data_IF_253004520888
#
_entry.id   IF_253004520888
#
_cell.length_a   1.000
_cell.length_b   1.000
_cell.length_c   1.000
_cell.angle_alpha   90.00
_cell.angle_beta   90.00
_cell.angle_gamma   90.00
#
_symmetry.space_group_name_H-M   'P 1'
#
loop_
_entity.id
_entity.type
_entity.pdbx_description
1 polymer ?
#
# COMPACT_ATOMS: atom_id res chain seq x y z
N UNK A 1 5.90 6.70 -2.58
CA UNK A 1 6.58 5.69 -1.14
C UNK A 1 7.29 6.60 -0.12
N UNK A 2 6.73 6.54 1.11
CA UNK A 2 7.39 7.32 2.57
C UNK A 2 7.22 5.61 3.69
N UNK A 3 8.81 6.00 3.78
CA UNK A 3 9.74 5.46 5.15
C UNK A 3 9.85 3.93 4.95
N UNK A 4 11.09 3.74 4.29
CA UNK A 4 11.97 2.59 4.76
C UNK A 4 11.98 1.94 5.66
N UNK A 5 11.84 0.57 5.98
CA UNK A 5 11.85 0.19 7.88
C UNK A 5 12.88 -0.78 8.01
N UNK A 6 13.27 -1.04 6.68
CA UNK A 6 14.46 -2.66 6.87
C UNK A 6 15.27 -1.94 5.80
N UNK A 7 16.51 -2.49 6.12
CA UNK A 7 17.76 -2.46 5.07
C UNK A 7 17.99 -4.12 4.64
N UNK A 8 18.74 -3.73 3.36
CA UNK A 8 19.56 -5.42 3.31
C UNK A 8 18.77 -6.43 3.09
N UNK A 9 19.10 -7.24 3.22
CA UNK A 9 18.33 -8.69 3.32
C UNK A 9 16.89 -8.93 4.46
N UNK A 10 16.19 -7.78 5.36
CA UNK A 10 15.42 -7.61 5.66
C UNK A 10 14.48 -7.05 4.58
N UNK A 11 14.77 -6.17 3.72
CA UNK A 11 13.99 -5.37 2.90
C UNK A 11 13.68 -6.24 2.07
N UNK A 12 14.82 -6.71 1.54
CA UNK A 12 14.74 -8.05 0.14
C UNK A 12 13.27 -8.95 0.79
N UNK A 13 13.55 -9.42 2.04
CA UNK A 13 12.92 -10.52 2.25
C UNK A 13 11.27 -10.17 2.40
N UNK A 14 10.88 -8.78 3.02
CA UNK A 14 9.70 -8.25 3.05
C UNK A 14 8.92 -8.16 1.80
N UNK A 15 9.97 -7.53 0.91
CA UNK A 15 9.81 -7.10 -0.42
C UNK A 15 9.51 -8.09 -1.37
N UNK A 16 10.04 -9.47 -0.79
CA UNK A 16 9.44 -10.58 -1.87
C UNK A 16 8.73 -11.74 -1.17
N UNK A 17 7.90 -10.98 -0.27
CA UNK A 17 7.17 -12.10 0.50
C UNK A 17 6.09 -12.48 -0.65
N UNK A 18 5.63 -13.66 -0.81
CA UNK A 18 4.87 -14.54 -1.01
C UNK A 18 3.36 -14.23 -1.36
N UNK A 19 2.50 -14.82 -2.12
CA UNK A 19 1.68 -14.12 -2.74
C UNK A 19 0.61 -14.69 -1.19
N UNK A 20 -0.14 -14.35 -0.49
CA UNK A 20 -1.14 -14.68 0.79
C UNK A 20 -0.34 -14.66 2.14
N UNK A 21 0.86 -13.99 2.35
CA UNK A 21 1.49 -14.26 3.49
C UNK A 21 2.02 -12.57 3.58
N UNK A 22 2.32 -12.68 4.72
CA UNK A 22 2.90 -11.55 5.53
C UNK A 22 3.89 -11.80 6.83
N UNK A 23 4.57 -9.95 6.76
CA UNK A 23 5.42 -10.52 7.93
C UNK A 23 4.99 -10.77 9.07
N UNK A 24 5.82 -10.60 10.36
CA UNK A 24 5.73 -10.99 11.62
C UNK A 24 5.41 -9.00 11.73
N UNK A 25 5.06 -9.01 12.58
CA UNK A 25 4.34 -7.44 13.42
C UNK A 25 5.91 -6.89 13.71
N UNK A 26 6.17 -5.91 13.40
CA UNK A 26 7.40 -4.98 13.75
C UNK A 26 6.92 -3.35 14.15
N UNK A 27 8.03 -2.96 15.16
CA UNK A 27 7.11 -1.31 14.99
C UNK A 27 8.76 -0.71 14.98
N UNK A 28 8.35 0.20 13.54
CA UNK A 28 9.69 1.01 13.01
C UNK A 28 10.07 2.14 14.07
N UNK A 29 11.38 2.41 13.60
CA UNK A 29 12.27 3.14 14.40
C UNK A 29 11.91 4.17 13.93
N UNK A 30 11.00 4.87 14.45
CA UNK A 30 10.95 6.54 13.48
C UNK A 30 11.88 7.30 14.31
N UNK A 31 12.51 8.34 14.37
CA UNK A 31 13.56 9.24 14.41
C UNK A 31 12.54 10.07 14.61
N UNK A 32 12.05 10.57 15.91
CA UNK A 32 11.13 11.87 16.08
C UNK A 32 9.10 11.34 16.31
N UNK A 33 8.76 10.27 15.78
CA UNK A 33 7.82 9.93 16.49
C UNK A 33 7.41 9.72 17.95
N UNK A 34 6.37 10.41 18.18
CA UNK A 34 5.45 10.78 19.32
C UNK A 34 5.18 9.54 19.45
N UNK A 35 4.60 8.69 19.27
CA UNK A 35 4.07 7.51 19.69
C UNK A 35 4.56 6.05 18.41
N UNK A 36 4.23 5.09 18.82
CA UNK A 36 5.12 3.71 18.49
C UNK A 36 3.74 3.15 17.51
N UNK A 37 4.04 2.78 16.54
CA UNK A 37 3.57 2.08 15.59
C UNK A 37 3.58 0.56 15.16
N UNK A 38 2.30 -0.42 15.64
CA UNK A 38 3.16 -1.29 14.48
C UNK A 38 2.71 -1.66 13.42
N UNK A 39 3.39 -1.79 12.91
CA UNK A 39 3.22 -2.67 11.16
C UNK A 39 3.95 -4.11 10.85
N UNK A 40 2.87 -4.16 9.89
CA UNK A 40 3.33 -5.50 9.00
C UNK A 40 3.00 -5.17 7.62
N UNK A 41 3.61 -6.44 6.61
CA UNK A 41 3.56 -6.14 5.10
C UNK A 41 2.54 -7.43 4.67
N UNK A 42 1.63 -7.04 4.26
CA UNK A 42 0.97 -8.45 3.65
C UNK A 42 1.04 -8.11 2.01
N UNK A 43 0.79 -9.08 1.45
CA UNK A 43 1.52 -9.81 0.12
C UNK A 43 0.01 -10.18 -0.52
N UNK A 44 -0.56 -8.87 -1.44
CA UNK A 44 -2.30 -9.84 -2.00
C UNK A 44 -1.87 -10.41 -3.01
N UNK A 45 -1.11 -10.24 -4.14
CA UNK A 45 -0.71 -10.85 -5.44
C UNK A 45 0.60 -11.30 -5.34
N UNK A 46 0.80 -12.17 -6.53
CA UNK A 46 2.13 -12.73 -6.56
C UNK A 46 2.82 -11.40 -7.64
N UNK A 47 4.34 -10.79 -7.13
CA UNK A 47 4.93 -10.30 -7.60
C UNK A 47 5.33 -10.71 -9.17
N UNK A 48 5.70 -11.67 -9.27
CA UNK A 48 6.75 -11.97 -10.16
C UNK A 48 6.17 -11.72 -11.58
N UNK A 49 7.40 -11.23 -12.50
CA UNK A 49 6.60 -10.37 -13.58
C UNK A 49 6.44 -8.86 -13.65
N UNK A 50 6.14 -8.73 -12.36
CA UNK A 50 5.87 -6.86 -11.90
C UNK A 50 6.98 -6.61 -10.84
N UNK A 51 6.74 -5.35 -10.19
CA UNK A 51 7.64 -4.55 -9.49
C UNK A 51 7.35 -5.20 -8.50
N UNK A 52 8.62 -4.98 -7.42
CA UNK A 52 8.43 -5.35 -6.22
C UNK A 52 7.51 -5.23 -5.06
N UNK A 53 6.51 -3.92 -5.31
CA UNK A 53 5.78 -3.12 -4.59
C UNK A 53 4.16 -3.57 -5.20
N UNK A 54 4.56 -4.80 -5.86
CA UNK A 54 2.76 -4.87 -6.83
C UNK A 54 2.07 -6.09 -5.93
N UNK A 55 1.05 -5.54 -5.81
CA UNK A 55 -0.07 -6.13 -4.58
C UNK A 55 0.71 -6.03 -3.07
N UNK A 56 1.67 -5.42 -2.53
CA UNK A 56 2.19 -5.02 -1.47
C UNK A 56 1.69 -3.81 -0.60
N UNK A 57 0.44 -4.27 0.22
CA UNK A 57 0.30 -3.37 1.22
C UNK A 57 1.21 -3.36 2.87
N UNK A 58 1.02 -2.11 3.47
CA UNK A 58 1.69 -1.95 4.68
C UNK A 58 0.33 -1.94 5.54
N UNK A 59 -0.07 -2.36 6.34
CA UNK A 59 -0.68 -1.72 7.79
C UNK A 59 -0.24 -1.13 8.44
N UNK A 60 -0.65 -0.84 9.06
CA UNK A 60 -0.31 0.12 10.50
C UNK A 60 -1.08 0.16 11.51
N UNK A 61 -1.18 0.11 12.79
CA UNK A 61 -1.74 0.21 13.48
C UNK A 61 -1.82 0.76 15.37
N UNK A 62 -2.12 1.21 16.27
CA UNK A 62 -1.42 1.54 17.37
C UNK A 62 -1.02 0.10 17.49
N UNK A 63 -0.10 0.64 18.82
CA UNK A 63 1.42 -0.38 19.40
C UNK A 63 0.31 -0.55 20.38
N UNK A 64 -0.27 -1.78 20.62
CA UNK A 64 -0.90 -2.54 21.37
C UNK A 64 -0.75 -4.42 21.12
N UNK A 65 -0.77 -4.75 22.37
CA UNK A 65 -1.01 -6.46 22.57
C UNK A 65 -1.85 -6.53 21.53
N UNK A 66 -3.30 -6.15 21.86
CA UNK A 66 -4.22 -6.53 21.17
C UNK A 66 -3.86 -6.58 19.06
N UNK A 67 -3.21 -5.55 18.90
CA UNK A 67 -2.77 -5.27 17.40
C UNK A 67 -1.80 -6.47 16.88
N UNK A 68 -1.04 -7.40 17.60
CA UNK A 68 -0.19 -7.89 17.25
C UNK A 68 -1.23 -9.55 17.47
N UNK A 69 -2.20 -9.86 18.09
CA UNK A 69 -3.02 -10.89 18.16
C UNK A 69 -4.41 -10.57 16.79
N UNK A 70 -4.41 -9.24 16.43
CA UNK A 70 -5.37 -9.30 16.10
C UNK A 70 -5.17 -9.07 13.98
N UNK A 71 -3.32 -9.12 13.85
CA UNK A 71 -2.73 -8.99 12.68
C UNK A 71 -3.05 -10.29 11.63
N UNK A 72 -3.10 -11.75 12.02
CA UNK A 72 -3.60 -12.96 11.66
C UNK A 72 -4.85 -12.25 10.73
N UNK A 73 -5.56 -12.28 11.90
CA UNK A 73 -7.37 -12.34 11.77
C UNK A 73 -7.50 -11.27 10.45
N UNK A 74 -7.15 -9.44 10.46
CA UNK A 74 -7.16 -8.54 9.67
C UNK A 74 -6.41 -8.90 8.40
N UNK A 75 -4.98 -9.81 8.84
CA UNK A 75 -5.07 -10.36 7.10
C UNK A 75 -5.58 -11.09 6.20
N UNK A 76 -6.25 -11.91 7.09
CA UNK A 76 -6.88 -13.03 6.51
C UNK A 76 -8.39 -12.26 6.07
N UNK A 77 -8.57 -10.99 6.52
CA UNK A 77 -10.23 -10.74 6.16
C UNK A 77 -9.82 -9.54 4.97
N UNK A 78 -8.14 -9.55 4.58
CA UNK A 78 -8.22 -8.48 3.45
C UNK A 78 -7.77 -8.87 2.26
N UNK A 79 -7.31 -10.32 2.46
CA UNK A 79 -7.16 -11.26 1.27
C UNK A 79 -8.56 -11.94 1.07
N UNK A 80 -9.33 -11.73 1.52
CA UNK A 80 -10.73 -11.76 1.07
C UNK A 80 -11.81 -10.95 0.00
N UNK A 81 -11.38 -9.94 0.37
CA UNK A 81 -11.49 -8.58 0.05
C UNK A 81 -11.15 -7.98 -1.23
N UNK A 82 -10.13 -9.04 -1.67
CA UNK A 82 -9.60 -8.64 -2.96
C UNK A 82 -10.63 -9.12 -4.52
N UNK A 83 -12.08 -9.19 -4.33
CA UNK A 83 -12.58 -9.27 -5.08
C UNK A 83 -13.78 -8.94 -4.54
N UNK A 84 -14.67 -8.01 -5.23
CA UNK A 84 -14.22 -7.81 -6.95
C UNK A 84 -13.06 -6.99 -6.87
N UNK A 85 -12.50 -6.78 -8.21
CA UNK A 85 -11.47 -6.02 -8.51
C UNK A 85 -11.79 -4.85 -8.74
N UNK A 86 -11.17 -3.67 -8.58
CA UNK A 86 -10.74 -2.51 -8.94
C UNK A 86 -10.69 -1.91 -10.34
N UNK A 87 -10.31 -3.12 -10.88
CA UNK A 87 -9.84 -2.68 -12.59
C UNK A 87 -11.41 -1.70 -13.22
N UNK A 88 -10.36 -1.25 -13.89
CA UNK A 88 -9.03 -0.53 -14.63
C UNK A 88 -8.32 0.42 -13.54
N UNK A 89 -8.44 1.23 -12.35
CA UNK A 89 -8.21 1.45 -11.57
C UNK A 89 -6.57 1.28 -11.71
N UNK A 90 -5.09 2.11 -11.42
CA UNK A 90 -3.84 1.70 -11.66
C UNK A 90 -3.56 0.98 -10.23
N UNK A 91 -4.19 1.15 -9.13
CA UNK A 91 -4.06 1.08 -7.68
C UNK A 91 -4.43 -0.42 -7.87
N UNK A 92 -5.22 -0.82 -9.01
CA UNK A 92 -6.25 -2.44 -8.62
C UNK A 92 -5.15 -3.54 -7.31
N UNK A 93 -4.15 -3.72 -8.05
CA UNK A 93 -3.28 -4.51 -7.07
C UNK A 93 -2.88 -4.10 -5.86
N UNK A 94 -3.66 -3.28 -5.32
CA UNK A 94 -3.23 -3.11 -3.80
C UNK A 94 -4.66 -1.71 -3.24
N UNK A 95 -5.52 -1.77 -4.05
CA UNK A 95 -6.93 -1.33 -3.82
C UNK A 95 -8.00 -2.18 -3.57
N UNK A 96 -8.43 -2.31 -2.27
CA UNK A 96 -9.73 -2.97 -2.15
C UNK A 96 -10.85 -2.05 -2.62
N UNK A 97 -11.54 -3.11 -3.35
CA UNK A 97 -12.83 -2.72 -3.93
C UNK A 97 -13.89 -2.14 -2.99
N UNK A 98 -13.96 -2.28 -1.81
CA UNK A 98 -14.73 -1.55 -0.71
C UNK A 98 -14.00 -0.40 -1.01
N UNK A 99 -12.80 0.25 -0.38
CA UNK A 99 -11.93 1.23 -0.65
C UNK A 99 -12.24 2.34 -2.28
N UNK A 100 -12.11 1.28 -3.13
CA UNK A 100 -12.48 2.02 -4.34
C UNK A 100 -14.01 2.01 -4.67
N UNK A 101 -15.08 1.68 -4.00
CA UNK A 101 -16.27 2.02 -4.03
C UNK A 101 -16.65 3.55 -3.11
N UNK A 102 -16.18 3.38 -1.73
CA UNK A 102 -16.38 4.70 -1.45
C UNK A 102 -15.57 5.70 -1.59
N UNK A 103 -14.35 5.73 -2.38
CA UNK A 103 -13.91 6.62 -2.89
C UNK A 103 -14.46 7.09 -3.87
N UNK A 104 -15.32 6.62 -4.63
CA UNK A 104 -15.71 6.66 -6.69
C UNK A 104 -17.35 7.16 -5.52
N UNK A 105 -18.02 6.77 -4.47
CA UNK A 105 -19.08 7.67 -3.98
C UNK A 105 -19.09 8.77 -3.62
N UNK A 106 -17.65 8.92 -2.76
CA UNK A 106 -17.27 10.70 -2.50
C UNK A 106 -17.01 11.45 -3.12
N UNK A 107 -16.48 11.48 -4.40
CA UNK A 107 -16.15 12.00 -5.53
C UNK A 107 -17.22 12.64 -6.17
N UNK A 108 -18.12 11.47 -6.35
CA UNK A 108 -19.76 12.20 -6.87
C UNK A 108 -20.13 13.24 -6.16
N UNK A 109 -20.28 13.42 -4.25
CA UNK A 109 -20.61 14.22 -3.92
C UNK A 109 -19.59 15.61 -3.24
N UNK A 110 -18.49 15.23 -3.38
CA UNK A 110 -17.47 15.93 -3.11
C UNK A 110 -18.17 17.61 -3.92
N UNK A 111 -17.74 18.69 -3.42
CA UNK A 111 -17.67 20.07 -3.81
C UNK A 111 -16.46 19.99 -4.56
N UNK A 112 -16.76 20.72 -5.94
CA UNK A 112 -16.25 20.68 -7.19
C UNK A 112 -14.67 21.44 -6.70
N UNK A 113 -14.95 22.42 -5.94
CA UNK A 113 -13.50 22.84 -5.33
C UNK A 113 -12.74 21.94 -4.39
N UNK A 114 -13.11 20.84 -3.68
CA UNK A 114 -12.37 19.74 -2.65
C UNK A 114 -11.72 18.77 -4.29
N UNK A 115 -11.98 18.92 -5.20
CA UNK A 115 -11.57 17.69 -6.67
C UNK A 115 -10.13 18.42 -7.11
N UNK A 116 -9.19 18.01 -6.80
CA UNK A 116 -8.11 18.69 -7.69
C UNK A 116 -8.58 18.22 -9.18
N UNK A 117 -8.04 19.08 -10.07
CA UNK A 117 -7.99 19.01 -11.45
C UNK A 117 -6.90 17.73 -11.83
N UNK A 118 -7.79 16.82 -12.56
CA UNK A 118 -6.95 15.68 -13.38
C UNK A 118 -5.60 16.32 -13.65
N UNK A 119 -4.51 15.61 -12.72
CA UNK A 119 -3.43 16.06 -13.07
C UNK A 119 -2.44 16.08 -14.59
N UNK A 120 -2.59 16.93 -14.94
CA UNK A 120 -1.98 16.65 -16.19
C UNK A 120 -0.30 16.10 -16.72
N UNK A 121 -0.27 15.10 -17.10
CA UNK A 121 0.67 14.56 -17.06
C UNK A 121 2.11 15.08 -17.21
N UNK A 122 3.21 15.76 -16.08
CA UNK A 122 3.90 16.05 -16.38
C UNK A 122 4.71 15.28 -17.71
N UNK A 123 5.24 15.67 -18.32
CA UNK A 123 6.19 15.41 -19.70
C UNK A 123 7.39 15.85 -19.19
N UNK A 124 8.14 14.92 -18.86
CA UNK A 124 9.59 14.87 -18.60
C UNK A 124 9.85 16.03 -19.76
N UNK A 125 10.53 17.30 -19.60
CA UNK A 125 11.53 17.26 -21.07
C UNK A 125 12.38 16.30 -21.25
N UNK A 126 12.45 16.03 -22.79
CA UNK A 126 13.65 15.09 -23.43
C UNK A 126 14.35 16.26 -23.74
N UNK A 127 15.52 15.89 -23.18
CA UNK A 127 16.98 16.96 -23.29
C UNK A 127 16.98 16.25 -24.73
N UNK A 128 17.19 17.13 -26.10
CA UNK A 128 17.72 17.16 -26.66
C UNK A 128 19.39 16.88 -26.90
N UNK A 129 19.67 15.96 -27.14
CA UNK A 129 21.38 15.88 -27.52
C UNK A 129 21.54 16.59 -28.79
N UNK A 130 21.98 17.61 -29.33
CA UNK A 130 22.78 18.25 -30.25
C UNK A 130 23.89 17.82 -30.72
N UNK A 131 23.89 17.34 -31.86
CA UNK A 131 25.20 16.67 -32.57
C UNK A 131 26.88 17.31 -32.02
#
# INVERSE_FOLDING_TARGET
HGAQYFEGAELERALTLPADHRTGVFCPKSRGARREIHSWYLRLWPWEGNDLLYGLVRLEARAHPDTVALAPAVSAWLLRERAPLATPDRRWDRLLYAIHDVETYLRTRAPRDLVPPPSSTSRLPVSRIAS
#
